data_IF_604030483632
#
_entry.id   IF_604030483632
#
_cell.length_a   1.000
_cell.length_b   1.000
_cell.length_c   1.000
_cell.angle_alpha   90.00
_cell.angle_beta   90.00
_cell.angle_gamma   90.00
#
_symmetry.space_group_name_H-M   'P 1'
#
loop_
_entity.id
_entity.type
_entity.pdbx_description
1 polymer ?
#
# COMPACT_ATOMS: atom_id res chain seq x y z
N UNK A 1 7.16 -62.82 38.35
CA UNK A 1 6.40 -62.82 37.47
C UNK A 1 4.99 -62.44 37.00
N UNK A 2 4.01 -62.33 38.40
CA UNK A 2 2.30 -61.38 38.32
C UNK A 2 2.85 -59.96 38.52
N UNK A 3 4.05 -59.54 38.77
CA UNK A 3 4.18 -58.19 39.14
C UNK A 3 5.11 -57.04 38.24
N UNK A 4 5.46 -58.25 37.30
CA UNK A 4 5.71 -57.79 35.52
C UNK A 4 4.79 -57.55 34.72
N UNK A 5 4.12 -58.95 34.31
CA UNK A 5 2.26 -58.77 34.40
C UNK A 5 1.94 -57.56 34.49
N UNK A 6 1.35 -57.26 36.07
CA UNK A 6 0.78 -55.82 35.99
C UNK A 6 1.08 -54.53 35.81
N UNK A 7 2.78 -54.80 36.29
CA UNK A 7 3.32 -52.98 35.74
C UNK A 7 3.16 -53.03 34.45
N UNK A 8 3.43 -54.34 33.19
CA UNK A 8 3.56 -53.68 31.66
C UNK A 8 1.62 -53.81 31.60
N UNK A 9 0.75 -54.34 32.10
CA UNK A 9 -0.59 -53.87 32.18
C UNK A 9 -0.92 -52.52 32.30
N UNK A 10 -0.33 -51.72 33.24
CA UNK A 10 -0.43 -50.40 33.40
C UNK A 10 0.17 -49.50 32.73
N UNK A 11 1.48 -49.63 32.28
CA UNK A 11 1.91 -49.13 31.19
C UNK A 11 1.24 -48.80 29.91
N UNK A 12 0.56 -49.92 29.54
CA UNK A 12 0.04 -50.26 27.88
C UNK A 12 -1.20 -49.40 28.32
N UNK A 13 -2.11 -49.38 29.40
CA UNK A 13 -3.39 -48.82 29.90
C UNK A 13 -2.91 -47.02 29.68
N UNK A 14 -1.98 -46.64 30.49
CA UNK A 14 -1.58 -45.44 30.42
C UNK A 14 -1.49 -45.04 28.95
N UNK A 15 -0.91 -45.80 28.16
CA UNK A 15 0.17 -45.34 26.77
C UNK A 15 -1.58 -45.33 26.16
N UNK A 16 -2.82 -46.17 26.18
CA UNK A 16 -3.97 -45.56 25.62
C UNK A 16 -4.51 -44.66 26.06
N UNK A 17 -4.18 -44.68 27.08
CA UNK A 17 -5.22 -43.18 27.85
C UNK A 17 -4.70 -41.86 27.16
N UNK A 18 -3.27 -41.60 27.11
CA UNK A 18 -2.35 -40.89 26.30
C UNK A 18 -3.08 -40.28 25.22
N UNK A 19 -2.85 -41.43 24.40
CA UNK A 19 -3.27 -41.56 22.66
C UNK A 19 -4.52 -40.96 22.43
N UNK A 20 -5.64 -41.80 23.56
CA UNK A 20 -6.58 -40.99 23.35
C UNK A 20 -7.05 -39.47 23.87
N UNK A 21 -7.04 -39.20 24.48
CA UNK A 21 -6.00 -37.71 25.37
C UNK A 21 -5.65 -36.77 24.08
N UNK A 22 -4.36 -37.52 23.48
CA UNK A 22 -3.74 -36.61 22.29
C UNK A 22 -4.71 -36.69 20.80
N UNK A 23 -5.45 -37.30 20.68
CA UNK A 23 -6.73 -37.40 19.90
C UNK A 23 -7.82 -36.71 19.59
N UNK A 24 -8.13 -36.43 21.18
CA UNK A 24 -9.27 -35.71 21.80
C UNK A 24 -8.85 -33.93 21.26
N UNK A 25 -7.65 -34.22 21.53
CA UNK A 25 -6.76 -32.69 21.86
C UNK A 25 -6.91 -31.86 20.30
N UNK A 26 -6.78 -32.85 19.49
CA UNK A 26 -6.22 -32.40 18.19
C UNK A 26 -7.80 -32.04 17.78
N UNK A 27 -8.75 -32.84 17.68
CA UNK A 27 -10.25 -32.73 17.29
C UNK A 27 -10.50 -31.35 18.26
N UNK A 28 -10.26 -30.99 19.43
CA UNK A 28 -10.93 -29.94 20.45
C UNK A 28 -9.81 -28.71 19.51
N UNK A 29 -9.22 -28.49 18.91
CA UNK A 29 -7.95 -27.64 18.28
C UNK A 29 -9.14 -26.87 17.42
N UNK A 30 -9.35 -28.17 16.16
CA UNK A 30 -10.37 -27.95 15.32
C UNK A 30 -11.61 -27.25 15.71
N UNK A 31 -11.90 -28.39 16.34
CA UNK A 31 -13.33 -27.03 17.08
C UNK A 31 -12.96 -25.55 17.15
N UNK A 32 -11.59 -25.74 18.36
CA UNK A 32 -11.91 -24.51 19.04
C UNK A 32 -11.19 -23.43 17.63
N UNK A 33 -10.98 -23.92 16.39
CA UNK A 33 -10.12 -22.88 15.05
C UNK A 33 -11.64 -22.35 14.43
N UNK A 34 -12.35 -23.59 14.25
CA UNK A 34 -13.48 -23.47 13.71
C UNK A 34 -14.51 -22.21 14.05
N UNK A 35 -14.92 -22.27 15.56
CA UNK A 35 -15.24 -21.27 16.78
C UNK A 35 -14.55 -19.83 16.52
N UNK A 36 -13.60 -19.79 16.53
CA UNK A 36 -12.72 -18.35 16.06
C UNK A 36 -13.02 -18.20 15.15
N UNK A 37 -12.74 -18.34 13.98
CA UNK A 37 -13.22 -18.07 12.75
C UNK A 37 -14.56 -17.71 12.34
N UNK A 38 -15.66 -18.29 12.75
CA UNK A 38 -16.72 -18.15 12.98
C UNK A 38 -17.33 -16.81 13.88
N UNK A 39 -16.58 -16.41 15.74
CA UNK A 39 -16.78 -15.62 15.88
C UNK A 39 -16.45 -13.91 15.41
N UNK A 40 -15.23 -14.24 14.85
CA UNK A 40 -14.13 -13.07 13.81
C UNK A 40 -15.34 -12.84 12.85
N UNK A 41 -15.83 -13.45 12.14
CA UNK A 41 -16.49 -13.30 10.63
C UNK A 41 -17.78 -12.72 11.35
N UNK A 42 -18.43 -12.90 12.66
CA UNK A 42 -19.45 -12.44 13.07
C UNK A 42 -19.40 -10.71 13.82
N UNK A 43 -17.88 -10.78 14.43
CA UNK A 43 -17.41 -9.81 15.02
C UNK A 43 -17.81 -7.99 13.81
N UNK A 44 -18.07 -7.41 15.06
CA UNK A 44 -18.22 -5.52 14.30
C UNK A 44 -16.78 -5.47 14.30
N UNK A 45 -16.61 -4.56 13.10
CA UNK A 45 -15.24 -4.16 12.41
C UNK A 45 -15.02 -2.50 12.95
N UNK A 46 -14.81 -1.78 13.79
CA UNK A 46 -14.91 -0.29 13.89
C UNK A 46 -13.15 0.45 13.86
N UNK A 47 -13.51 0.96 13.37
CA UNK A 47 -12.42 1.89 12.53
C UNK A 47 -12.60 3.38 12.64
N UNK A 48 -12.07 3.68 13.68
CA UNK A 48 -11.58 5.43 14.06
C UNK A 48 -13.43 5.76 14.19
N UNK A 49 -14.11 5.33 15.45
CA UNK A 49 -15.15 4.90 16.03
C UNK A 49 -16.13 4.97 14.64
N UNK A 50 -16.16 3.98 13.81
CA UNK A 50 -17.20 4.25 12.51
C UNK A 50 -17.30 2.40 12.21
N UNK A 51 -18.43 2.23 12.22
CA UNK A 51 -18.76 0.66 11.71
C UNK A 51 -18.24 0.37 10.41
N UNK A 52 -17.39 -0.72 10.03
CA UNK A 52 -17.43 -0.88 8.49
C UNK A 52 -17.99 -2.38 8.69
N UNK A 53 -18.62 -1.92 7.19
CA UNK A 53 -19.49 -3.16 6.88
C UNK A 53 -18.13 -3.79 5.97
N UNK A 54 -18.19 -5.28 6.35
CA UNK A 54 -16.85 -6.64 5.47
C UNK A 54 -17.55 -7.80 5.25
N UNK A 55 -17.67 -7.97 4.05
CA UNK A 55 -18.06 -8.80 3.23
C UNK A 55 -17.67 -10.14 3.56
N UNK A 56 -16.68 -10.24 3.51
CA UNK A 56 -15.55 -10.92 4.34
C UNK A 56 -15.98 -12.11 5.31
N UNK A 57 -15.75 -13.18 4.89
CA UNK A 57 -16.48 -13.91 6.11
C UNK A 57 -14.67 -14.79 7.23
N UNK A 58 -13.73 -14.33 6.29
CA UNK A 58 -12.35 -14.65 6.95
C UNK A 58 -11.66 -13.46 7.39
N UNK A 59 -10.75 -14.20 8.79
CA UNK A 59 -10.41 -12.81 9.68
C UNK A 59 -9.75 -11.58 8.83
N UNK A 60 -8.49 -12.55 8.14
CA UNK A 60 -7.53 -11.54 7.19
C UNK A 60 -8.08 -10.49 6.34
N UNK A 61 -9.49 -11.27 5.50
CA UNK A 61 -9.72 -10.68 4.34
C UNK A 61 -11.00 -9.10 4.91
N UNK A 62 -11.57 -9.42 6.21
CA UNK A 62 -12.12 -8.61 7.32
C UNK A 62 -11.31 -7.29 7.73
N UNK A 63 -10.24 -7.78 8.13
CA UNK A 63 -9.00 -6.72 8.22
C UNK A 63 -8.90 -6.30 7.29
N UNK A 64 -8.16 -6.57 6.16
CA UNK A 64 -7.79 -5.61 4.46
C UNK A 64 -9.17 -4.85 4.03
N UNK A 65 -10.29 -5.55 4.03
CA UNK A 65 -11.11 -4.53 3.28
C UNK A 65 -11.19 -3.36 4.28
N UNK A 66 -11.48 -3.27 5.71
CA UNK A 66 -11.29 -2.22 6.77
C UNK A 66 -10.26 -1.42 6.75
N UNK A 67 -8.81 -2.01 6.34
CA UNK A 67 -7.98 -1.31 6.22
C UNK A 67 -8.41 -0.57 4.80
N UNK A 68 -8.54 -0.92 3.86
CA UNK A 68 -9.19 -0.65 1.99
C UNK A 68 -9.40 0.80 2.47
N UNK A 69 -10.56 0.55 3.56
CA UNK A 69 -11.89 1.70 3.24
C UNK A 69 -11.50 3.06 4.40
N UNK A 70 -10.37 2.33 5.46
CA UNK A 70 -9.71 3.53 6.15
C UNK A 70 -8.90 4.70 5.21
N UNK A 71 -8.24 3.54 4.37
CA UNK A 71 -7.56 4.33 3.17
C UNK A 71 -8.46 5.10 1.94
N UNK A 72 -9.41 4.74 1.55
CA UNK A 72 -9.83 5.19 0.87
C UNK A 72 -10.81 6.58 1.27
N UNK A 73 -11.05 6.55 2.61
CA UNK A 73 -11.75 7.72 3.50
C UNK A 73 -10.55 8.80 3.39
N UNK A 74 -9.36 8.07 4.00
CA UNK A 74 -8.40 9.20 4.52
C UNK A 74 -7.57 9.96 3.35
N UNK A 75 -7.21 9.07 2.29
CA UNK A 75 -6.55 9.39 1.06
C UNK A 75 -7.64 9.32 -0.48
N UNK A 76 -8.97 10.21 -0.02
CA UNK A 76 -9.63 10.34 -1.79
C UNK A 76 -9.08 10.76 -2.46
N UNK A 77 -7.88 11.34 -2.94
CA UNK A 77 -6.83 11.83 -4.14
C UNK A 77 -5.95 10.25 -4.11
N UNK A 78 -6.10 9.28 -3.75
CA UNK A 78 -4.82 8.13 -3.71
C UNK A 78 -5.44 7.45 -5.53
N UNK A 79 -6.81 7.73 -5.88
CA UNK A 79 -7.32 7.12 -6.69
C UNK A 79 -6.69 7.65 -8.29
N UNK A 80 -6.62 8.79 -8.16
CA UNK A 80 -5.75 9.55 -9.28
C UNK A 80 -4.64 8.60 -9.70
N UNK A 81 -4.13 8.15 -9.09
CA UNK A 81 -3.13 6.68 -9.79
C UNK A 81 -3.53 5.70 -10.06
N UNK A 82 -4.89 5.64 -10.28
CA UNK A 82 -5.37 3.97 -10.62
C UNK A 82 -4.64 3.22 -10.09
N UNK A 83 -4.31 3.07 -9.26
CA UNK A 83 -3.45 1.79 -8.33
C UNK A 83 -1.93 1.53 -9.48
N UNK A 84 -1.47 2.47 -10.06
CA UNK A 84 0.06 2.32 -10.52
C UNK A 84 0.42 2.55 -9.60
N UNK A 85 1.68 1.93 -9.40
CA UNK A 85 2.80 2.05 -8.60
C UNK A 85 4.17 2.91 -9.79
N UNK A 86 4.99 3.83 -9.18
CA UNK A 86 5.87 3.83 -10.20
C UNK A 86 7.65 3.81 -9.56
N UNK A 87 8.81 3.60 -10.20
CA UNK A 87 9.78 3.73 -9.57
C UNK A 87 10.75 4.77 -9.84
N UNK A 88 11.90 4.69 -9.45
CA UNK A 88 12.96 6.16 -9.85
C UNK A 88 13.64 5.90 -10.91
N UNK A 89 13.31 5.10 -11.16
CA UNK A 89 14.28 4.64 -13.02
C UNK A 89 13.30 4.97 -13.97
N UNK A 90 11.99 5.15 -13.62
CA UNK A 90 11.11 5.45 -14.81
C UNK A 90 11.28 7.34 -15.13
N UNK A 91 11.91 7.99 -13.62
CA UNK A 91 11.89 9.60 -13.79
C UNK A 91 13.05 10.07 -14.95
N UNK A 92 13.71 9.15 -15.08
CA UNK A 92 14.60 9.81 -16.73
C UNK A 92 13.55 9.41 -17.86
N UNK A 93 12.58 8.34 -18.13
CA UNK A 93 11.95 8.58 -18.98
C UNK A 93 10.84 9.38 -19.13
N UNK A 94 10.35 10.00 -18.20
CA UNK A 94 8.97 10.50 -18.24
C UNK A 94 9.62 12.46 -18.34
N UNK A 95 10.43 12.18 -17.84
CA UNK A 95 11.48 13.58 -18.15
C UNK A 95 11.79 13.68 -19.80
N UNK A 96 12.06 12.48 -20.14
CA UNK A 96 12.55 12.83 -21.94
C UNK A 96 11.60 11.34 -22.78
N UNK A 97 10.51 11.70 -23.07
CA UNK A 97 9.43 11.00 -23.36
C UNK A 97 9.98 10.38 -25.12
N UNK A 98 10.65 11.11 -25.36
CA UNK A 98 11.39 11.02 -26.86
C UNK A 98 12.28 9.97 -26.91
N UNK A 99 13.06 9.63 -25.78
CA UNK A 99 14.25 8.49 -25.23
C UNK A 99 13.52 6.90 -25.88
N UNK A 100 12.22 6.98 -25.90
CA UNK A 100 11.63 5.56 -25.28
C UNK A 100 11.73 4.57 -24.56
N UNK A 101 12.27 4.93 -23.70
CA UNK A 101 12.22 4.50 -22.07
C UNK A 101 11.00 4.63 -21.28
N UNK A 102 10.06 5.03 -21.48
CA UNK A 102 8.83 4.79 -21.23
C UNK A 102 8.12 4.76 -21.86
N UNK A 103 6.99 3.58 -21.78
CA UNK A 103 5.78 3.21 -22.63
C UNK A 103 4.50 4.09 -23.05
N UNK A 104 4.58 4.26 -24.19
CA UNK A 104 3.29 5.63 -24.51
C UNK A 104 2.15 5.57 -23.81
N UNK A 105 1.77 4.19 -23.63
CA UNK A 105 0.59 3.93 -22.99
C UNK A 105 0.81 4.28 -21.45
N UNK A 106 1.57 4.22 -20.63
CA UNK A 106 1.98 4.45 -19.72
C UNK A 106 2.27 6.06 -19.65
N UNK A 107 2.65 6.64 -20.36
CA UNK A 107 2.53 8.11 -20.26
C UNK A 107 1.32 8.47 -20.41
N UNK A 108 -0.15 8.22 -20.94
CA UNK A 108 -1.30 8.74 -21.00
C UNK A 108 -2.05 8.40 -19.69
N UNK A 109 -1.53 7.53 -18.65
CA UNK A 109 -2.17 7.60 -17.15
C UNK A 109 -1.46 8.70 -16.85
N UNK A 110 -0.30 9.28 -16.67
CA UNK A 110 0.45 10.24 -15.93
C UNK A 110 -0.40 11.39 -16.25
N UNK A 111 -1.52 11.79 -17.36
CA UNK A 111 -1.81 12.79 -17.66
C UNK A 111 -2.96 13.31 -16.51
N UNK A 112 -3.78 12.36 -15.94
CA UNK A 112 -4.43 12.99 -15.00
C UNK A 112 -3.86 13.51 -13.61
N UNK A 113 -3.02 12.54 -12.87
CA UNK A 113 -2.49 13.38 -11.99
C UNK A 113 -1.09 13.83 -11.61
N UNK A 114 -1.14 14.08 -13.11
CA UNK A 114 0.10 15.36 -13.78
C UNK A 114 -0.26 16.65 -14.03
N UNK A 115 -1.68 16.67 -14.06
CA UNK A 115 -2.68 18.15 -14.33
C UNK A 115 -3.37 18.03 -12.58
N UNK A 116 -3.38 17.58 -11.76
CA UNK A 116 -3.58 18.12 -10.27
C UNK A 116 -2.08 18.18 -9.92
N UNK A 117 -0.87 17.87 -10.29
CA UNK A 117 0.37 18.59 -9.32
C UNK A 117 1.01 19.72 -10.42
N UNK A 118 0.02 20.16 -11.36
CA UNK A 118 0.38 21.35 -12.15
C UNK A 118 -0.78 22.43 -12.09
N UNK A 119 -1.61 22.03 -11.39
CA UNK A 119 -2.87 22.88 -11.00
C UNK A 119 -2.47 23.64 -9.73
N UNK A 120 -1.75 22.76 -8.56
CA UNK A 120 -0.77 23.06 -7.75
C UNK A 120 -0.01 23.76 -7.48
N UNK A 121 1.11 24.02 -8.60
CA UNK A 121 2.28 24.77 -8.79
C UNK A 121 1.86 25.91 -9.22
N UNK A 122 0.71 26.30 -10.37
CA UNK A 122 0.06 27.30 -10.93
C UNK A 122 -0.84 28.14 -9.82
N UNK A 123 -1.26 27.35 -8.93
CA UNK A 123 -1.89 28.51 -7.80
C UNK A 123 -1.06 28.91 -6.75
N UNK A 124 0.15 28.00 -6.57
CA UNK A 124 1.20 28.32 -5.76
C UNK A 124 1.80 29.70 -5.90
N UNK A 125 2.18 29.40 -7.19
CA UNK A 125 2.94 30.60 -8.75
C UNK A 125 1.78 31.76 -7.92
N UNK A 126 0.45 31.87 -8.35
CA UNK A 126 -0.67 32.60 -8.44
C UNK A 126 -0.53 33.43 -7.25
N UNK A 127 -0.25 32.75 -5.90
CA UNK A 127 -0.41 33.25 -4.62
C UNK A 127 1.19 33.79 -4.64
N UNK A 128 2.37 34.08 -5.29
CA UNK A 128 3.52 34.68 -5.26
C UNK A 128 4.42 33.94 -4.24
N UNK A 129 4.04 32.28 -4.16
CA UNK A 129 4.95 31.34 -3.12
C UNK A 129 5.85 30.78 -4.27
N UNK A 130 7.36 30.61 -3.89
CA UNK A 130 7.91 30.09 -4.17
C UNK A 130 7.82 28.50 -4.09
N UNK A 131 7.80 27.49 -5.43
CA UNK A 131 7.40 25.95 -5.96
C UNK A 131 8.86 25.39 -5.84
N UNK A 132 9.07 24.79 -4.64
CA UNK A 132 10.15 23.35 -4.72
C UNK A 132 9.88 21.94 -4.82
N UNK A 133 10.69 21.52 -5.22
CA UNK A 133 10.54 19.73 -5.37
C UNK A 133 9.86 19.27 -3.84
N UNK A 134 10.64 19.83 -2.91
CA UNK A 134 9.91 19.85 -1.28
C UNK A 134 8.86 19.79 -0.81
N UNK A 135 8.49 21.19 -1.47
CA UNK A 135 7.02 21.25 -1.22
C UNK A 135 6.06 20.91 -2.17
N UNK A 136 6.25 20.53 -3.66
CA UNK A 136 5.53 19.29 -4.08
C UNK A 136 5.37 18.14 -3.36
N UNK A 137 6.46 17.43 -2.90
CA UNK A 137 6.74 16.13 -1.95
C UNK A 137 5.64 16.05 -0.83
N UNK A 138 5.88 17.01 -0.01
CA UNK A 138 5.12 17.27 0.72
C UNK A 138 3.87 17.68 0.74
N UNK A 139 3.37 18.25 0.44
CA UNK A 139 1.88 18.57 -0.56
C UNK A 139 1.44 17.10 -0.68
N UNK A 140 1.91 16.32 -1.82
CA UNK A 140 1.22 15.07 -2.28
C UNK A 140 1.92 13.75 -1.95
N UNK A 141 2.30 13.79 -0.48
CA UNK A 141 2.37 12.88 0.12
C UNK A 141 1.27 13.12 1.77
N UNK A 142 1.13 13.52 1.70
CA UNK A 142 -0.39 14.48 2.77
C UNK A 142 -1.30 14.31 2.75
N UNK A 143 -2.30 14.15 3.10
CA UNK A 143 -3.66 13.83 2.90
C UNK A 143 -4.31 15.03 1.89
N UNK A 144 -4.90 14.98 1.20
CA UNK A 144 -5.89 13.87 0.57
C UNK A 144 -5.10 12.69 -0.44
N UNK A 145 -3.98 13.39 -0.58
CA UNK A 145 -3.49 12.40 -1.95
C UNK A 145 -2.63 11.02 -1.33
N UNK A 146 -1.49 11.04 -0.36
CA UNK A 146 -0.71 9.91 -0.07
C UNK A 146 -0.36 9.18 -0.94
N UNK A 147 0.08 9.75 -2.10
CA UNK A 147 1.28 9.37 -3.28
C UNK A 147 2.85 9.14 -2.27
N UNK A 148 2.94 8.04 -3.15
CA UNK A 148 4.85 7.66 -2.47
C UNK A 148 5.59 8.73 -3.62
N UNK A 149 7.06 8.99 -2.87
CA UNK A 149 7.84 9.67 -3.64
C UNK A 149 7.99 9.57 -5.02
N UNK A 150 8.14 8.23 -5.52
CA UNK A 150 8.75 7.73 -6.92
C UNK A 150 7.68 8.24 -7.72
N UNK A 151 6.20 8.02 -7.38
CA UNK A 151 5.23 8.35 -8.27
C UNK A 151 5.38 9.97 -8.26
N UNK A 152 5.41 11.06 -7.21
CA UNK A 152 5.17 12.38 -7.13
C UNK A 152 6.91 12.92 -8.32
N UNK A 153 7.79 12.38 -8.31
CA UNK A 153 8.92 12.52 -8.85
C UNK A 153 8.70 12.49 -10.75
N UNK A 154 7.98 11.05 -10.29
CA UNK A 154 7.66 10.54 -12.26
C UNK A 154 6.92 11.74 -12.48
N UNK A 155 6.00 12.21 -11.74
CA UNK A 155 4.85 13.30 -12.44
C UNK A 155 5.25 14.39 -12.67
N UNK A 156 6.63 14.86 -11.66
CA UNK A 156 7.10 16.08 -12.05
C UNK A 156 7.70 16.42 -13.22
N UNK A 157 8.42 14.98 -13.45
CA UNK A 157 9.80 14.66 -14.69
C UNK A 157 8.77 14.75 -16.00
N UNK A 158 7.49 14.12 -15.62
CA UNK A 158 6.24 13.92 -16.93
C UNK A 158 6.05 15.27 -17.43
N UNK A 159 6.22 16.26 -16.46
CA UNK A 159 5.25 17.84 -16.55
C UNK A 159 7.01 18.39 -17.06
N UNK A 160 7.78 18.17 -16.96
CA UNK A 160 9.18 18.56 -17.32
C UNK A 160 9.03 18.50 -18.68
N UNK A 161 9.00 17.27 -18.84
CA UNK A 161 9.36 16.56 -20.51
C UNK A 161 8.02 17.13 -21.58
N UNK A 162 6.79 16.83 -21.06
CA UNK A 162 5.71 17.51 -21.45
C UNK A 162 5.98 19.24 -21.67
N UNK A 163 6.82 19.79 -21.54
CA UNK A 163 7.34 21.32 -21.38
C UNK A 163 5.93 22.15 -20.48
N UNK A 164 5.63 21.32 -19.76
CA UNK A 164 4.63 22.22 -18.85
C UNK A 164 5.09 22.73 -17.63
N UNK A 165 6.03 22.65 -17.04
CA UNK A 165 7.03 23.25 -15.69
C UNK A 165 8.49 22.90 -16.18
N UNK A 166 9.35 23.81 -15.80
CA UNK A 166 11.00 23.79 -15.70
C UNK A 166 11.43 23.34 -14.32
N UNK A 167 12.39 22.98 -14.41
CA UNK A 167 13.37 22.91 -12.96
C UNK A 167 14.04 23.91 -13.16
N UNK A 168 14.64 24.37 -11.67
CA UNK A 168 16.11 25.25 -12.12
C UNK A 168 16.50 24.86 -10.56
N UNK A 169 17.83 24.91 -10.92
CA UNK A 169 18.71 24.40 -9.56
C UNK A 169 20.10 26.14 -9.66
N UNK A 170 20.02 26.77 -8.56
CA UNK A 170 20.97 28.19 -8.68
C UNK A 170 20.83 28.79 -9.34
N UNK A 171 19.53 28.97 -10.21
CA UNK A 171 18.89 30.21 -10.93
C UNK A 171 19.11 29.47 -12.71
N UNK A 172 19.82 29.10 -12.34
CA UNK A 172 19.97 27.71 -13.75
C UNK A 172 18.46 26.84 -14.24
N UNK A 173 18.36 26.74 -15.53
CA UNK A 173 17.53 25.82 -16.17
C UNK A 173 17.43 24.50 -16.51
N UNK A 174 17.54 23.29 -15.95
CA UNK A 174 18.16 22.26 -16.30
C UNK A 174 17.87 21.60 -17.32
N UNK A 175 18.07 21.01 -18.25
CA UNK A 175 18.03 20.26 -19.01
C UNK A 175 17.16 18.96 -18.66
N UNK A 176 16.22 18.78 -19.36
CA UNK A 176 15.61 16.77 -19.55
C UNK A 176 15.72 15.84 -18.85
N UNK A 177 17.56 15.89 -19.58
CA UNK A 177 18.81 14.86 -18.93
C UNK A 177 18.96 14.81 -17.54
N UNK A 178 19.06 16.17 -16.98
CA UNK A 178 19.65 16.07 -15.41
C UNK A 178 18.50 16.03 -14.53
N UNK A 179 17.13 16.33 -15.23
CA UNK A 179 16.20 16.16 -13.98
C UNK A 179 15.96 15.00 -13.32
N UNK A 180 16.30 13.91 -13.67
CA UNK A 180 16.71 12.72 -12.51
C UNK A 180 17.00 12.76 -11.90
N UNK A 181 18.18 13.32 -12.08
CA UNK A 181 19.57 13.23 -11.41
C UNK A 181 19.33 14.77 -9.90
N UNK A 182 18.51 15.63 -10.81
CA UNK A 182 17.97 16.69 -9.62
C UNK A 182 17.14 16.55 -8.34
N UNK A 183 15.87 15.90 -8.93
CA UNK A 183 14.64 15.20 -8.43
C UNK A 183 15.22 14.25 -7.31
N UNK A 184 16.59 13.57 -7.14
CA UNK A 184 16.91 12.51 -6.16
C UNK A 184 17.77 13.37 -4.93
#
# INVERSE_FOLDING_TARGET
HLLQRVIALAAAIEDQILRSKAAQNVDREKELGERIRRAVGKSALIINATDVSSNSQDALGRVTEGFQDLISRTYTQLKLLDGHTYSEQQVAGAANPDSGLFDPTALSKLATPGEEVLSFIVRKQALGEQVTAKTIVDAFQAKPYGWDLASIEVLVAYLIGASKATLTVDGNTLKRSEVAAALR
#
